data_IF_975298747253
#
_entry.id   IF_975298747253
#
_cell.length_a   1.000
_cell.length_b   1.000
_cell.length_c   1.000
_cell.angle_alpha   90.00
_cell.angle_beta   90.00
_cell.angle_gamma   90.00
#
_symmetry.space_group_name_H-M   'P 1'
#
loop_
_entity.id
_entity.type
_entity.pdbx_description
1 polymer ?
#
# COMPACT_ATOMS: atom_id res chain seq x y z
N UNK A 1 -43.45 -22.67 -53.10
CA UNK A 1 -42.89 -23.90 -54.19
C UNK A 1 -41.75 -23.87 -54.33
N UNK A 2 -41.24 -24.89 -54.38
CA UNK A 2 -40.14 -25.29 -55.66
C UNK A 2 -38.92 -24.20 -55.74
N UNK A 3 -37.77 -24.47 -56.30
CA UNK A 3 -36.99 -25.62 -55.67
C UNK A 3 -35.40 -26.02 -56.08
N UNK A 4 -34.86 -26.21 -55.25
CA UNK A 4 -33.67 -27.17 -55.64
C UNK A 4 -33.05 -27.89 -57.43
N UNK A 5 -31.31 -28.10 -57.53
CA UNK A 5 -30.42 -27.60 -56.61
C UNK A 5 -28.65 -27.20 -57.50
N UNK A 6 -27.77 -27.11 -57.30
CA UNK A 6 -26.83 -28.24 -56.38
C UNK A 6 -25.33 -27.64 -56.95
N UNK A 7 -24.54 -28.41 -56.59
CA UNK A 7 -23.95 -29.56 -55.66
C UNK A 7 -22.27 -28.88 -55.71
N UNK A 8 -21.47 -29.68 -54.85
CA UNK A 8 -19.83 -29.79 -54.12
C UNK A 8 -19.14 -28.21 -54.23
N UNK A 9 -17.78 -28.42 -53.74
CA UNK A 9 -17.20 -29.70 -53.33
C UNK A 9 -16.42 -29.67 -52.00
N UNK A 10 -16.38 -30.26 -50.91
CA UNK A 10 -15.33 -30.73 -50.21
C UNK A 10 -14.96 -32.25 -50.53
N UNK A 11 -14.43 -33.20 -50.40
CA UNK A 11 -13.02 -33.18 -49.07
C UNK A 11 -11.69 -33.05 -49.33
N UNK A 12 -11.01 -33.27 -48.43
CA UNK A 12 -9.64 -34.20 -47.89
C UNK A 12 -9.07 -34.04 -46.68
N UNK A 13 -8.96 -34.94 -45.84
CA UNK A 13 -7.77 -34.74 -44.80
C UNK A 13 -7.42 -36.04 -44.35
N UNK A 14 -5.82 -36.20 -44.69
CA UNK A 14 -5.51 -37.97 -44.17
C UNK A 14 -3.95 -37.72 -43.98
N UNK A 15 -3.68 -38.77 -42.65
CA UNK A 15 -2.33 -38.62 -42.19
C UNK A 15 -1.02 -38.99 -42.44
N UNK A 16 0.17 -38.55 -41.82
CA UNK A 16 1.35 -39.27 -41.39
C UNK A 16 1.90 -40.36 -41.96
N UNK A 17 2.91 -40.74 -42.60
CA UNK A 17 3.84 -41.57 -42.91
C UNK A 17 5.58 -40.71 -42.39
N UNK A 18 6.13 -41.74 -41.23
CA UNK A 18 7.48 -41.84 -40.87
C UNK A 18 8.55 -41.59 -41.43
N UNK A 19 9.46 -41.65 -40.61
CA UNK A 19 11.17 -41.86 -40.57
C UNK A 19 11.68 -41.50 -41.99
N UNK A 20 13.07 -41.24 -41.90
CA UNK A 20 14.79 -41.92 -41.28
C UNK A 20 16.06 -40.78 -40.77
N UNK A 21 16.33 -41.21 -39.82
CA UNK A 21 17.95 -41.11 -39.18
C UNK A 21 18.80 -39.65 -39.84
N UNK A 22 18.81 -39.03 -39.11
CA UNK A 22 20.34 -39.37 -38.25
C UNK A 22 20.66 -38.25 -37.27
N UNK A 23 21.70 -38.57 -35.81
CA UNK A 23 22.15 -37.77 -35.02
C UNK A 23 23.48 -38.17 -35.10
N UNK A 24 24.11 -37.27 -34.40
CA UNK A 24 23.86 -36.82 -33.26
C UNK A 24 24.39 -34.88 -33.23
N UNK A 25 24.75 -34.02 -32.23
CA UNK A 25 25.48 -33.48 -31.33
C UNK A 25 24.38 -32.25 -30.58
N UNK A 26 24.68 -32.10 -29.76
CA UNK A 26 23.62 -31.17 -28.70
C UNK A 26 24.70 -30.72 -27.27
N UNK A 27 24.90 -29.74 -27.71
CA UNK A 27 25.84 -28.71 -26.54
C UNK A 27 26.95 -28.30 -26.57
N UNK A 28 28.25 -27.23 -26.61
CA UNK A 28 29.50 -27.09 -25.75
C UNK A 28 29.08 -26.18 -24.90
N UNK A 29 29.61 -26.08 -24.05
CA UNK A 29 30.58 -24.84 -23.21
C UNK A 29 29.38 -23.69 -22.48
N UNK A 30 29.10 -24.23 -21.17
CA UNK A 30 29.41 -22.49 -20.19
C UNK A 30 30.36 -22.99 -19.45
N UNK A 31 30.69 -21.84 -18.81
CA UNK A 31 32.02 -22.06 -18.28
C UNK A 31 32.34 -22.52 -16.63
N UNK A 32 33.89 -22.55 -16.54
CA UNK A 32 34.47 -23.59 -15.54
C UNK A 32 34.11 -23.45 -14.49
N UNK A 33 34.21 -24.29 -13.58
CA UNK A 33 34.09 -24.77 -11.95
C UNK A 33 35.19 -23.90 -10.70
N UNK A 34 34.61 -23.91 -10.05
CA UNK A 34 35.55 -23.98 -8.53
C UNK A 34 35.00 -24.95 -7.83
N UNK A 35 35.42 -25.38 -6.57
CA UNK A 35 35.56 -26.69 -6.06
C UNK A 35 34.67 -27.39 -5.07
N UNK A 36 34.24 -28.60 -5.39
CA UNK A 36 33.93 -29.50 -4.29
C UNK A 36 33.95 -29.58 -3.57
N UNK A 37 32.64 -29.82 -2.35
CA UNK A 37 33.29 -29.88 -0.71
C UNK A 37 32.22 -31.31 -0.84
N UNK A 38 32.64 -32.18 -0.53
CA UNK A 38 32.21 -33.75 -0.24
C UNK A 38 31.48 -33.85 0.93
N UNK A 39 30.18 -34.91 0.83
CA UNK A 39 29.16 -34.97 1.66
C UNK A 39 29.65 -36.29 2.24
N UNK A 40 30.24 -35.68 3.55
CA UNK A 40 30.33 -36.12 4.77
C UNK A 40 29.33 -36.43 5.70
N UNK A 41 28.19 -36.74 5.23
CA UNK A 41 26.83 -36.80 5.97
C UNK A 41 26.26 -38.49 6.16
N UNK A 42 27.12 -38.70 6.42
CA UNK A 42 26.36 -40.64 7.20
C UNK A 42 26.84 -40.89 8.52
N UNK A 43 26.02 -40.31 9.56
CA UNK A 43 26.46 -40.25 10.97
C UNK A 43 26.57 -41.73 11.44
N UNK A 44 27.97 -41.88 11.74
CA UNK A 44 29.09 -43.21 12.25
C UNK A 44 28.11 -43.00 13.70
N UNK A 45 27.83 -44.59 14.18
CA UNK A 45 27.43 -44.81 15.57
C UNK A 45 28.05 -44.41 16.14
N UNK A 46 27.66 -43.13 17.32
CA UNK A 46 28.40 -43.22 18.33
C UNK A 46 28.85 -43.83 19.33
N UNK A 47 30.42 -44.43 19.32
CA UNK A 47 31.28 -45.37 20.22
C UNK A 47 30.79 -44.70 22.11
N UNK A 48 30.00 -45.58 22.83
CA UNK A 48 29.69 -45.44 23.97
C UNK A 48 31.22 -45.45 24.83
N UNK A 49 31.54 -44.07 25.22
CA UNK A 49 32.57 -43.90 26.19
C UNK A 49 32.04 -44.23 27.62
N UNK A 50 33.39 -45.12 28.59
CA UNK A 50 33.26 -45.31 29.79
C UNK A 50 32.77 -43.98 30.72
N UNK A 51 32.17 -43.85 31.60
CA UNK A 51 31.93 -42.45 32.36
C UNK A 51 33.38 -43.57 33.55
N UNK A 52 33.96 -41.94 33.48
CA UNK A 52 35.45 -42.36 34.48
C UNK A 52 34.47 -41.43 36.05
N UNK A 53 34.90 -42.30 37.22
CA UNK A 53 33.99 -42.03 38.50
C UNK A 53 34.78 -40.81 38.40
N UNK A 54 34.10 -39.91 39.73
CA UNK A 54 33.63 -38.77 39.93
C UNK A 54 34.24 -38.98 41.33
N UNK A 55 35.58 -38.68 41.28
CA UNK A 55 36.01 -38.81 43.12
C UNK A 55 35.60 -37.78 44.22
N UNK A 56 34.77 -38.58 45.08
CA UNK A 56 34.26 -37.39 45.97
C UNK A 56 35.25 -36.97 47.19
N UNK A 57 35.74 -36.29 47.45
CA UNK A 57 36.32 -35.92 48.69
C UNK A 57 35.60 -36.16 50.13
N UNK A 58 36.12 -36.71 51.09
CA UNK A 58 35.16 -37.01 52.06
C UNK A 58 34.76 -35.95 53.25
N UNK A 59 34.10 -35.76 53.77
CA UNK A 59 33.61 -34.46 54.84
C UNK A 59 34.16 -34.72 55.72
N UNK A 60 34.78 -33.43 56.37
CA UNK A 60 35.68 -33.35 57.70
C UNK A 60 34.72 -33.66 58.47
N UNK A 61 34.80 -34.01 59.97
CA UNK A 61 33.60 -34.46 60.70
C UNK A 61 33.28 -33.59 61.78
N UNK A 62 31.88 -33.51 62.27
CA UNK A 62 31.40 -33.21 63.25
C UNK A 62 32.34 -32.90 64.41
N UNK A 63 32.43 -31.58 64.97
CA UNK A 63 32.96 -31.05 66.35
C UNK A 63 31.71 -30.78 67.27
N UNK A 64 31.50 -31.23 68.53
CA UNK A 64 30.78 -30.40 69.21
C UNK A 64 30.78 -28.94 70.09
N UNK A 65 29.57 -28.29 70.42
CA UNK A 65 29.86 -26.75 71.04
C UNK A 65 30.69 -26.70 72.00
N UNK A 66 31.97 -25.94 72.29
CA UNK A 66 31.96 -25.54 73.81
C UNK A 66 31.62 -24.31 74.43
N UNK A 67 31.18 -24.86 75.07
CA UNK A 67 30.31 -23.48 75.87
C UNK A 67 31.07 -22.48 76.67
N UNK A 68 31.49 -20.87 76.62
CA UNK A 68 32.21 -20.49 76.99
C UNK A 68 31.15 -18.76 77.69
N UNK A 69 31.03 -18.03 78.64
CA UNK A 69 29.69 -17.36 79.00
C UNK A 69 29.74 -16.54 78.95
N UNK A 70 28.31 -15.66 78.75
CA UNK A 70 28.15 -14.14 78.71
C UNK A 70 28.36 -13.94 80.35
N UNK A 71 29.01 -12.65 79.58
CA UNK A 71 29.70 -11.20 81.00
C UNK A 71 28.74 -10.13 79.96
N UNK A 72 27.91 -9.70 80.86
CA UNK A 72 27.16 -8.38 81.17
C UNK A 72 27.91 -6.95 81.41
N UNK A 73 28.07 -6.36 80.89
CA UNK A 73 28.83 -4.82 81.15
C UNK A 73 28.34 -3.82 80.05
N UNK A 74 27.13 -3.15 80.37
CA UNK A 74 27.34 -1.60 81.11
C UNK A 74 27.48 -0.49 80.82
N UNK A 75 26.42 0.17 80.07
CA UNK A 75 26.38 1.86 79.62
C UNK A 75 27.52 2.16 79.18
N UNK A 76 26.87 2.85 77.75
CA UNK A 76 27.83 3.96 76.93
C UNK A 76 27.18 4.42 76.10
N UNK A 77 26.77 6.10 75.76
CA UNK A 77 26.02 6.42 74.84
C UNK A 77 27.00 6.13 73.81
N UNK A 78 26.34 5.87 72.56
CA UNK A 78 27.53 6.02 70.80
C UNK A 78 26.24 6.44 69.98
N UNK A 79 25.88 7.86 69.57
CA UNK A 79 25.75 8.60 68.51
C UNK A 79 24.67 8.00 67.35
N UNK A 80 23.73 7.55 67.24
CA UNK A 80 22.94 7.21 66.28
C UNK A 80 23.33 8.58 64.70
N UNK A 81 24.53 7.94 64.43
CA UNK A 81 24.85 8.35 62.75
C UNK A 81 23.66 7.91 61.71
N UNK A 82 22.48 9.05 61.53
CA UNK A 82 21.76 8.43 60.35
C UNK A 82 21.93 8.83 59.09
N UNK A 83 22.53 7.58 58.69
CA UNK A 83 23.66 7.60 57.28
C UNK A 83 22.77 8.73 56.53
N UNK A 84 23.59 9.81 56.04
CA UNK A 84 22.84 10.29 55.29
C UNK A 84 22.44 9.90 53.95
N UNK A 85 20.72 9.88 53.89
CA UNK A 85 19.89 9.08 52.97
C UNK A 85 20.34 9.49 51.58
N UNK A 86 21.28 8.72 50.75
CA UNK A 86 21.65 8.47 49.44
C UNK A 86 20.27 8.57 48.29
N UNK A 87 19.73 10.27 48.20
CA UNK A 87 19.12 10.13 47.35
C UNK A 87 19.26 9.63 45.94
N UNK A 88 18.64 8.86 45.66
CA UNK A 88 19.66 7.69 44.94
C UNK A 88 19.31 8.40 42.97
N UNK A 89 19.77 9.55 42.78
CA UNK A 89 19.48 10.59 41.59
C UNK A 89 19.75 9.57 40.67
N UNK A 90 19.82 8.41 39.84
CA UNK A 90 19.49 7.30 38.94
C UNK A 90 18.70 8.27 37.90
N UNK A 91 18.68 9.53 37.24
CA UNK A 91 17.98 9.71 35.86
C UNK A 91 18.38 8.56 35.29
N UNK A 92 17.37 7.91 35.30
CA UNK A 92 17.23 6.22 33.82
C UNK A 92 17.36 7.06 33.00
N UNK A 93 18.65 6.62 32.11
CA UNK A 93 19.37 6.78 30.73
C UNK A 93 18.60 6.67 30.09
N UNK A 94 17.78 5.61 30.09
CA UNK A 94 16.45 5.47 28.92
C UNK A 94 14.99 6.06 29.21
N UNK A 95 15.10 7.04 30.31
CA UNK A 95 14.14 8.11 30.02
C UNK A 95 14.14 9.41 29.37
N UNK A 96 15.54 10.25 29.00
CA UNK A 96 15.72 10.83 28.56
C UNK A 96 15.85 10.23 27.28
N UNK A 97 16.47 9.27 26.40
CA UNK A 97 15.84 8.32 25.44
C UNK A 97 14.59 8.43 24.90
N UNK A 98 13.60 8.04 25.50
CA UNK A 98 12.51 7.68 25.50
C UNK A 98 11.61 9.14 24.91
N UNK A 99 12.57 9.79 26.00
CA UNK A 99 11.76 11.63 25.70
C UNK A 99 11.99 11.96 24.48
N UNK A 100 13.59 11.32 24.03
CA UNK A 100 13.88 12.12 22.88
C UNK A 100 13.17 11.64 21.59
N UNK A 101 12.86 10.20 21.86
CA UNK A 101 11.77 9.55 20.93
C UNK A 101 10.86 10.29 20.59
N UNK A 102 9.92 10.43 21.80
CA UNK A 102 8.65 10.92 22.00
C UNK A 102 8.67 12.15 21.50
N UNK A 103 9.61 13.01 21.37
CA UNK A 103 10.06 14.16 21.04
C UNK A 103 10.37 14.25 19.58
N UNK A 104 10.69 13.03 18.42
CA UNK A 104 10.85 13.04 17.55
C UNK A 104 9.88 12.54 16.44
N UNK A 105 8.89 11.27 17.24
CA UNK A 105 7.93 10.83 17.28
C UNK A 105 6.69 12.00 17.18
N UNK A 106 6.79 13.03 18.04
CA UNK A 106 6.10 14.42 17.84
C UNK A 106 6.57 15.39 16.70
N UNK A 107 7.83 15.99 16.60
CA UNK A 107 7.97 16.07 15.36
C UNK A 107 8.05 15.74 14.06
N UNK A 108 8.12 14.47 14.10
CA UNK A 108 7.02 13.71 13.06
C UNK A 108 6.16 13.52 12.38
N UNK A 109 5.08 13.49 13.60
CA UNK A 109 3.59 13.58 13.02
C UNK A 109 3.16 15.07 12.84
N UNK A 110 4.26 16.32 13.60
CA UNK A 110 3.61 17.56 13.25
C UNK A 110 4.95 18.41 12.66
N UNK A 111 5.97 17.86 11.85
CA UNK A 111 6.51 18.42 10.98
C UNK A 111 5.66 19.34 9.74
N UNK A 112 5.72 20.34 9.52
CA UNK A 112 4.95 21.42 9.04
C UNK A 112 5.30 21.34 7.05
N UNK A 113 5.27 20.32 6.52
CA UNK A 113 5.38 19.92 5.26
C UNK A 113 4.11 19.25 4.85
N UNK A 114 2.90 20.15 3.71
CA UNK A 114 2.33 19.38 2.71
C UNK A 114 2.53 18.30 2.29
N UNK A 115 1.73 17.20 1.93
CA UNK A 115 2.08 16.04 1.37
C UNK A 115 1.36 16.07 0.51
N UNK A 116 1.37 16.08 -0.84
CA UNK A 116 0.67 16.03 -1.99
C UNK A 116 0.73 14.69 -2.42
N UNK A 117 -0.67 13.44 -3.02
CA UNK A 117 -0.16 12.67 -3.53
C UNK A 117 -1.35 12.27 -4.69
N UNK A 118 -0.59 11.95 -5.59
CA UNK A 118 -1.68 11.69 -6.55
C UNK A 118 -2.03 9.79 -6.87
N UNK A 119 -3.24 9.54 -6.39
CA UNK A 119 -3.89 8.45 -6.69
C UNK A 119 -4.45 7.56 -7.72
N UNK A 120 -3.93 6.96 -8.10
CA UNK A 120 -4.33 6.38 -9.98
C UNK A 120 -4.87 5.00 -9.75
N UNK A 121 -6.15 4.93 -10.14
CA UNK A 121 -6.54 3.28 -10.56
C UNK A 121 -6.68 3.24 -11.98
N UNK A 122 -5.89 1.82 -11.97
CA UNK A 122 -5.53 1.90 -13.21
C UNK A 122 -6.59 0.36 -14.14
N UNK A 123 -7.00 0.65 -15.15
CA UNK A 123 -7.71 -0.93 -16.20
C UNK A 123 -6.65 -1.35 -16.78
N UNK A 124 -5.98 -2.36 -15.94
CA UNK A 124 -4.61 -3.32 -16.12
C UNK A 124 -5.05 -3.90 -17.26
N UNK A 125 -4.12 -4.12 -18.56
CA UNK A 125 -4.60 -5.26 -19.45
C UNK A 125 -3.63 -5.98 -20.01
N UNK A 126 -3.57 -7.19 -20.19
CA UNK A 126 -2.47 -8.51 -20.46
C UNK A 126 -1.75 -7.91 -21.68
N UNK A 127 -0.55 -7.56 -21.26
CA UNK A 127 0.72 -7.11 -21.83
C UNK A 127 1.86 -7.39 -21.59
N UNK A 128 3.13 -6.66 -22.11
CA UNK A 128 4.42 -6.71 -21.65
C UNK A 128 4.93 -6.12 -20.43
N UNK A 129 3.72 -5.33 -20.39
CA UNK A 129 4.61 -4.19 -19.39
C UNK A 129 3.25 -4.63 -18.25
N UNK A 130 4.05 -5.12 -16.45
CA UNK A 130 2.45 -5.38 -15.75
C UNK A 130 1.65 -4.46 -15.25
N UNK A 131 2.09 -2.95 -15.59
CA UNK A 131 1.13 -1.95 -15.39
C UNK A 131 0.70 -1.06 -16.47
N UNK A 132 0.88 -2.06 -17.75
CA UNK A 132 0.03 -0.94 -18.84
C UNK A 132 -1.22 -0.93 -18.85
N UNK A 133 -2.04 0.33 -18.92
CA UNK A 133 -3.19 1.22 -18.98
C UNK A 133 -3.16 2.86 -18.74
N UNK A 134 -4.54 2.66 -18.84
CA UNK A 134 -5.25 3.93 -18.71
C UNK A 134 -5.27 3.83 -17.13
N UNK A 135 -5.45 5.58 -16.29
CA UNK A 135 -5.80 6.27 -15.11
C UNK A 135 -7.34 6.27 -15.25
N UNK A 136 -8.37 5.27 -15.42
CA UNK A 136 -9.75 5.07 -15.15
C UNK A 136 -9.91 6.44 -14.30
N UNK A 137 -9.44 6.14 -13.28
CA UNK A 137 -9.42 7.09 -11.69
C UNK A 137 -8.52 7.76 -11.41
N UNK A 138 -8.48 9.27 -10.80
CA UNK A 138 -7.37 9.66 -10.64
C UNK A 138 -7.86 11.18 -9.71
N UNK A 139 -6.94 10.58 -8.57
CA UNK A 139 -7.59 11.66 -7.08
C UNK A 139 -6.39 12.20 -6.53
N UNK A 140 -6.28 13.26 -6.76
CA UNK A 140 -5.21 14.19 -6.30
C UNK A 140 -5.48 14.87 -4.69
N UNK A 141 -4.90 13.82 -3.75
CA UNK A 141 -4.85 14.14 -2.26
C UNK A 141 -3.92 15.08 -1.94
N UNK A 142 -4.59 15.92 -0.85
CA UNK A 142 -3.47 16.66 -0.02
C UNK A 142 -3.70 16.41 1.42
N UNK A 143 -2.69 16.62 2.02
CA UNK A 143 -2.25 16.86 3.21
C UNK A 143 -1.64 17.92 3.88
N UNK A 144 -2.35 18.88 4.58
CA UNK A 144 -2.03 20.23 5.25
C UNK A 144 -0.89 20.09 6.26
N UNK A 145 -0.04 21.14 6.31
CA UNK A 145 1.03 20.90 7.48
C UNK A 145 1.07 20.80 9.05
N UNK A 146 -0.32 21.40 9.03
CA UNK A 146 -0.84 21.90 10.15
C UNK A 146 -1.80 21.15 11.41
N UNK A 147 -3.19 20.69 10.49
CA UNK A 147 -3.79 19.94 10.08
C UNK A 147 -4.14 18.80 9.48
N UNK A 148 -4.33 17.20 10.60
CA UNK A 148 -4.61 16.23 9.82
C UNK A 148 -5.69 15.81 8.54
N UNK A 149 -6.79 17.02 8.22
CA UNK A 149 -7.42 16.94 7.68
C UNK A 149 -7.26 16.91 6.32
N UNK A 150 -8.07 15.72 4.99
CA UNK A 150 -7.36 15.11 4.07
C UNK A 150 -8.30 16.08 3.20
N UNK A 151 -7.97 16.45 1.88
CA UNK A 151 -8.26 16.91 0.89
C UNK A 151 -7.99 15.96 -0.25
N UNK A 152 -9.56 16.14 -0.87
CA UNK A 152 -9.29 15.29 -2.32
C UNK A 152 -10.01 15.93 -3.78
N UNK A 153 -8.81 16.17 -4.15
CA UNK A 153 -9.66 16.55 -5.66
C UNK A 153 -9.45 15.11 -6.76
N UNK A 154 -10.80 14.91 -7.28
CA UNK A 154 -11.06 13.52 -8.19
C UNK A 154 -10.98 14.93 -9.69
N UNK A 155 -9.83 14.15 -10.22
CA UNK A 155 -9.70 14.85 -11.39
C UNK A 155 -10.59 14.02 -13.18
N UNK A 156 -11.39 14.47 -13.79
CA UNK A 156 -12.01 13.34 -14.85
C UNK A 156 -10.58 13.33 -15.65
N UNK A 157 -11.03 11.64 -15.85
CA UNK A 157 -9.66 10.96 -16.35
C UNK A 157 -9.71 11.57 -18.32
N UNK A 158 -11.41 11.96 -18.62
CA UNK A 158 -10.93 12.51 -20.23
C UNK A 158 -11.05 14.23 -20.04
N UNK A 159 -9.90 14.65 -19.38
CA UNK A 159 -9.69 16.05 -19.27
C UNK A 159 -8.43 16.60 -19.99
N UNK A 160 -8.25 17.35 -21.21
CA UNK A 160 -7.91 17.51 -22.19
C UNK A 160 -6.49 19.31 -21.34
N UNK A 161 -5.52 17.97 -21.89
CA UNK A 161 -4.16 18.58 -21.07
C UNK A 161 -2.82 18.65 -21.84
N UNK A 162 -1.97 19.70 -21.51
CA UNK A 162 -0.71 19.58 -22.20
C UNK A 162 0.09 18.20 -21.78
N UNK A 163 0.44 17.25 -22.22
CA UNK A 163 1.40 16.39 -21.52
C UNK A 163 2.62 16.20 -21.84
N UNK A 164 3.62 16.34 -20.72
CA UNK A 164 5.00 16.61 -21.22
C UNK A 164 5.83 15.54 -21.62
N UNK A 165 6.31 16.49 -22.18
CA UNK A 165 7.30 15.48 -23.81
C UNK A 165 6.17 15.12 -24.54
N UNK A 166 5.30 14.88 -25.15
CA UNK A 166 4.26 14.45 -25.80
C UNK A 166 3.18 15.84 -26.34
N UNK A 167 1.99 15.48 -27.17
CA UNK A 167 0.93 16.30 -27.06
C UNK A 167 -0.14 16.67 -26.49
N UNK A 168 -0.51 17.22 -26.43
CA UNK A 168 -2.20 17.43 -25.79
C UNK A 168 -2.53 16.53 -25.93
N UNK A 169 -3.42 15.90 -25.33
CA UNK A 169 -4.02 14.55 -24.68
C UNK A 169 -5.08 14.98 -23.67
N UNK A 170 -5.99 13.58 -23.11
CA UNK A 170 -6.60 13.65 -22.15
C UNK A 170 -5.33 13.19 -21.37
N UNK A 171 -5.80 13.38 -19.78
CA UNK A 171 -4.62 13.67 -18.89
C UNK A 171 -4.79 11.71 -18.37
N UNK A 172 -5.50 10.92 -18.38
CA UNK A 172 -5.20 9.53 -18.62
C UNK A 172 -4.01 8.89 -18.96
N UNK A 173 -3.85 9.26 -21.19
CA UNK A 173 -2.98 8.60 -21.43
C UNK A 173 -1.73 8.96 -21.25
N UNK A 174 -1.00 10.10 -20.20
CA UNK A 174 -0.38 10.15 -19.74
C UNK A 174 1.03 8.94 -18.75
N UNK A 175 -0.25 8.61 -18.06
CA UNK A 175 0.97 7.08 -17.61
C UNK A 175 0.93 6.31 -18.64
N UNK A 176 -0.02 5.92 -19.65
CA UNK A 176 0.14 5.23 -20.78
C UNK A 176 1.16 5.09 -21.76
N UNK A 177 1.19 6.64 -22.14
CA UNK A 177 2.48 6.76 -23.33
C UNK A 177 3.96 6.57 -22.68
N UNK A 178 3.76 6.66 -21.04
CA UNK A 178 5.22 6.42 -20.46
C UNK A 178 5.08 4.94 -20.34
N UNK A 179 4.42 4.01 -20.09
CA UNK A 179 4.47 2.85 -19.65
C UNK A 179 4.74 2.19 -21.21
N UNK A 180 4.20 2.94 -22.23
CA UNK A 180 4.67 2.34 -23.25
C UNK A 180 6.44 2.24 -24.02
N UNK A 181 6.82 3.62 -23.72
CA UNK A 181 8.01 4.38 -23.78
C UNK A 181 9.17 3.42 -23.41
N UNK A 182 9.18 3.56 -21.50
CA UNK A 182 9.85 3.37 -20.53
C UNK A 182 9.07 2.58 -19.76
N UNK A 183 9.15 0.89 -19.38
CA UNK A 183 7.84 0.51 -18.13
C UNK A 183 8.67 0.86 -16.61
N UNK A 184 7.60 1.18 -16.05
CA UNK A 184 7.47 1.87 -14.59
C UNK A 184 7.54 3.10 -14.04
N UNK A 185 7.85 4.12 -15.53
CA UNK A 185 7.71 5.34 -15.77
C UNK A 185 6.37 6.06 -15.63
N UNK A 186 5.21 5.54 -15.64
CA UNK A 186 4.00 5.97 -16.02
C UNK A 186 2.95 6.45 -14.70
N UNK A 187 4.01 6.12 -12.97
CA UNK A 187 3.49 7.33 -12.30
C UNK A 187 4.56 8.49 -11.82
N UNK A 188 5.10 8.76 -13.09
CA UNK A 188 6.06 10.06 -12.66
C UNK A 188 5.24 10.65 -14.04
N UNK A 189 4.99 10.62 -15.19
CA UNK A 189 4.78 11.02 -16.63
C UNK A 189 2.96 11.36 -15.84
N UNK A 190 2.44 10.90 -15.20
CA UNK A 190 0.87 11.59 -14.45
C UNK A 190 1.21 12.19 -13.43
N UNK A 191 2.43 12.46 -12.91
CA UNK A 191 2.95 13.53 -11.94
C UNK A 191 2.80 14.61 -12.70
N UNK A 192 3.83 14.65 -13.17
CA UNK A 192 4.19 15.50 -14.25
C UNK A 192 3.06 16.41 -14.81
N UNK A 193 1.94 15.29 -15.72
CA UNK A 193 0.83 16.03 -16.18
C UNK A 193 0.04 16.95 -14.97
N UNK A 194 0.12 16.66 -14.49
CA UNK A 194 -0.83 17.29 -13.18
C UNK A 194 0.25 18.67 -12.82
N UNK A 195 1.28 17.96 -12.56
CA UNK A 195 1.92 19.28 -12.08
C UNK A 195 2.17 20.53 -13.06
N UNK A 196 2.40 19.99 -14.56
CA UNK A 196 2.66 21.08 -15.29
C UNK A 196 1.12 22.20 -15.52
N UNK A 197 0.12 21.23 -15.59
CA UNK A 197 -1.27 21.92 -15.89
C UNK A 197 -2.14 22.55 -15.01
N UNK A 198 -1.66 22.37 -13.71
CA UNK A 198 -2.54 22.65 -12.41
C UNK A 198 -1.72 23.28 -11.47
N UNK A 199 -0.33 24.01 -12.12
CA UNK A 199 0.55 24.42 -10.93
C UNK A 199 0.93 24.47 -9.62
N UNK A 200 1.03 23.28 -9.27
CA UNK A 200 0.90 22.36 -7.63
C UNK A 200 2.47 21.67 -7.69
N UNK A 201 2.56 21.41 -6.78
CA UNK A 201 3.67 20.11 -6.72
C UNK A 201 2.96 19.34 -6.01
N UNK A 202 2.98 17.95 -6.94
CA UNK A 202 2.76 16.57 -6.26
C UNK A 202 3.81 15.55 -5.80
N UNK A 203 3.89 15.65 -4.64
CA UNK A 203 5.24 14.72 -3.75
C UNK A 203 5.46 13.50 -4.40
N UNK A 204 4.10 12.41 -3.88
CA UNK A 204 4.01 11.18 -4.46
C UNK A 204 2.72 10.79 -5.57
N UNK A 205 2.96 9.61 -5.78
CA UNK A 205 2.01 8.58 -6.77
C UNK A 205 1.64 7.02 -5.79
N UNK A 206 0.38 6.77 -5.99
CA UNK A 206 -0.15 5.42 -5.43
C UNK A 206 -0.48 4.95 -6.35
N UNK A 207 -0.25 3.94 -7.47
CA UNK A 207 -1.25 3.02 -8.46
C UNK A 207 -1.86 1.98 -7.63
N UNK A 208 -2.60 1.89 -8.07
CA UNK A 208 -3.55 0.34 -7.65
C UNK A 208 -4.21 -0.31 -9.06
N UNK A 209 -3.80 -1.59 -9.43
CA UNK A 209 -4.57 -2.25 -10.21
C UNK A 209 -6.33 -2.73 -9.98
N UNK A 210 -7.14 -2.80 -11.08
CA UNK A 210 -8.26 -2.98 -10.62
C UNK A 210 -8.52 -4.48 -9.96
N UNK A 211 -7.74 -5.25 -10.17
CA UNK A 211 -7.35 -6.65 -9.60
C UNK A 211 -7.11 -6.64 -8.37
N UNK A 212 -6.07 -5.87 -8.37
CA UNK A 212 -6.00 -5.59 -6.62
C UNK A 212 -6.62 -5.16 -5.77
N UNK A 213 -6.88 -4.14 -5.98
CA UNK A 213 -8.58 -3.56 -5.06
C UNK A 213 -9.39 -4.18 -4.64
N UNK A 214 -9.95 -5.53 -5.85
CA UNK A 214 -10.74 -6.66 -5.09
C UNK A 214 -10.05 -7.44 -4.35
N UNK A 215 -8.92 -7.87 -4.33
CA UNK A 215 -8.11 -8.70 -3.60
C UNK A 215 -7.55 -8.13 -2.26
N UNK A 216 -7.63 -6.44 -2.12
CA UNK A 216 -7.70 -6.29 -1.19
C UNK A 216 -8.59 -6.02 -0.41
N UNK A 217 -9.97 -5.65 -1.01
CA UNK A 217 -11.30 -5.80 -0.37
C UNK A 217 -11.62 -6.79 0.45
N UNK A 218 -11.15 -8.29 -0.50
CA UNK A 218 -11.80 -9.25 -0.20
C UNK A 218 -10.68 -9.65 1.34
N UNK A 219 -9.18 -9.22 1.02
CA UNK A 219 -8.84 -9.74 2.51
C UNK A 219 -9.05 -8.46 3.36
N UNK A 220 -9.68 -7.58 3.43
CA UNK A 220 -10.57 -7.24 4.94
C UNK A 220 -12.28 -8.29 4.49
N UNK A 221 -12.22 -8.87 3.77
CA UNK A 221 -13.72 -9.11 4.15
C UNK A 221 -14.58 -7.90 3.87
N UNK A 222 -14.97 -7.93 2.56
CA UNK A 222 -15.26 -6.86 2.39
C UNK A 222 -15.52 -5.01 3.20
N UNK A 223 -16.21 -4.53 2.61
CA UNK A 223 -16.15 -2.83 3.02
C UNK A 223 -17.62 -2.71 3.09
N UNK A 224 -18.24 -1.82 4.01
CA UNK A 224 -19.82 -1.41 4.61
C UNK A 224 -19.92 -0.57 4.12
N UNK A 225 -20.67 0.27 3.03
CA UNK A 225 -20.67 1.40 2.43
C UNK A 225 -22.15 2.11 3.09
N UNK A 226 -22.69 2.76 3.87
CA UNK A 226 -23.81 3.85 3.86
C UNK A 226 -24.13 4.57 2.88
N UNK A 227 -25.21 4.26 2.05
CA UNK A 227 -25.57 4.68 1.08
C UNK A 227 -26.64 6.26 1.53
N UNK A 228 -26.74 7.60 1.11
CA UNK A 228 -27.96 8.34 1.14
C UNK A 228 -28.85 7.81 0.74
N UNK A 229 -28.86 7.18 -0.45
CA UNK A 229 -30.06 6.86 -1.12
C UNK A 229 -29.51 6.12 -1.88
N UNK A 230 -31.02 5.85 -2.58
CA UNK A 230 -30.56 4.23 -3.63
C UNK A 230 -29.49 4.51 -4.83
N UNK A 231 -28.54 3.73 -4.92
CA UNK A 231 -27.82 4.43 -6.57
C UNK A 231 -27.32 2.83 -7.07
N UNK A 232 -26.27 2.73 -8.53
CA UNK A 232 -25.79 1.31 -8.40
C UNK A 232 -26.56 0.12 -8.54
N UNK A 233 -27.92 0.15 -7.89
CA UNK A 233 -28.77 -0.81 -7.92
C UNK A 233 -28.30 -1.21 -6.55
N UNK A 234 -28.18 -0.38 -5.75
CA UNK A 234 -28.26 -0.76 -4.32
C UNK A 234 -29.49 -0.19 -3.31
N UNK A 235 -29.71 -0.33 -2.26
CA UNK A 235 -30.63 0.86 -1.29
C UNK A 235 -30.04 1.63 -0.34
N UNK A 236 -30.70 2.29 -0.37
CA UNK A 236 -30.28 3.32 0.77
C UNK A 236 -29.97 2.75 1.90
N UNK A 237 -28.73 3.37 2.66
CA UNK A 237 -28.51 2.65 3.89
C UNK A 237 -27.45 1.93 3.81
N UNK A 238 -26.96 0.47 4.77
CA UNK A 238 -25.50 0.09 4.68
C UNK A 238 -25.53 -1.11 4.09
N UNK A 239 -24.75 -1.03 3.40
CA UNK A 239 -24.69 -1.92 2.38
C UNK A 239 -23.36 -2.93 2.31
N UNK A 240 -23.16 -3.92 2.17
CA UNK A 240 -22.35 -4.85 2.60
C UNK A 240 -21.23 -5.26 1.36
N UNK A 241 -20.19 -5.03 0.94
CA UNK A 241 -20.12 -5.50 -0.66
C UNK A 241 -18.19 -5.91 -0.60
N UNK A 242 -18.36 -7.13 -1.23
CA UNK A 242 -17.10 -7.94 -1.62
C UNK A 242 -16.43 -7.43 -2.15
N UNK A 243 -15.03 -7.80 -3.11
CA UNK A 243 -14.25 -6.78 -3.53
C UNK A 243 -14.77 -6.72 -5.44
N UNK A 244 -15.75 -7.66 -5.97
CA UNK A 244 -16.23 -7.14 -7.17
C UNK A 244 -17.69 -6.17 -6.98
N UNK A 245 -18.11 -6.42 -5.96
CA UNK A 245 -19.41 -5.38 -5.97
C UNK A 245 -18.90 -4.33 -5.43
N UNK A 246 -17.72 -4.11 -4.55
CA UNK A 246 -17.07 -2.55 -4.43
C UNK A 246 -16.59 -2.26 -5.86
N UNK A 247 -15.12 -2.88 -6.57
CA UNK A 247 -15.23 -2.71 -7.96
C UNK A 247 -16.31 -2.03 -8.58
N UNK A 248 -17.58 -3.18 -8.78
CA UNK A 248 -18.54 -2.81 -9.80
C UNK A 248 -19.24 -0.99 -9.01
N UNK A 249 -19.35 -0.86 -7.82
CA UNK A 249 -20.21 0.15 -7.14
C UNK A 249 -18.91 1.48 -7.48
N UNK A 250 -17.76 1.44 -7.80
CA UNK A 250 -16.66 2.35 -7.98
C UNK A 250 -16.73 2.92 -9.68
N UNK A 251 -16.81 1.73 -10.48
CA UNK A 251 -16.82 1.46 -11.49
C UNK A 251 -18.22 1.94 -12.56
N UNK A 252 -19.20 2.00 -11.89
CA UNK A 252 -20.57 2.14 -12.51
C UNK A 252 -20.74 3.23 -13.29
N UNK A 253 -21.49 3.46 -14.72
CA UNK A 253 -22.14 4.85 -15.36
C UNK A 253 -23.50 4.33 -15.97
N UNK A 254 -24.30 3.58 -15.52
CA UNK A 254 -25.71 3.25 -15.69
C UNK A 254 -26.31 4.22 -15.34
N UNK A 255 -25.99 4.87 -13.96
CA UNK A 255 -27.02 5.27 -12.67
C UNK A 255 -26.55 6.93 -13.05
N UNK A 256 -25.69 7.75 -14.26
CA UNK A 256 -25.38 8.88 -13.52
C UNK A 256 -24.19 9.36 -14.83
N UNK A 257 -23.91 10.42 -14.30
CA UNK A 257 -22.72 11.39 -14.98
C UNK A 257 -21.09 10.59 -14.78
N UNK A 258 -19.65 11.13 -15.26
CA UNK A 258 -18.90 10.70 -14.52
C UNK A 258 -18.68 10.98 -13.18
N UNK A 259 -19.19 12.70 -12.92
CA UNK A 259 -18.59 12.90 -11.39
C UNK A 259 -19.12 12.34 -10.67
N UNK A 260 -20.43 11.81 -10.82
CA UNK A 260 -21.39 10.74 -9.88
C UNK A 260 -20.25 9.30 -9.63
N UNK A 261 -19.48 9.01 -10.40
CA UNK A 261 -18.53 8.05 -10.48
C UNK A 261 -17.73 8.33 -9.46
N UNK A 262 -17.10 9.98 -9.46
CA UNK A 262 -16.13 9.98 -9.04
C UNK A 262 -16.59 10.31 -6.87
N UNK A 263 -17.94 10.71 -7.24
CA UNK A 263 -18.44 10.79 -5.51
C UNK A 263 -18.23 9.56 -5.27
N UNK A 264 -18.63 8.27 -6.05
CA UNK A 264 -19.01 6.93 -5.43
C UNK A 264 -17.62 6.35 -4.85
N UNK A 265 -16.57 6.82 -5.87
CA UNK A 265 -15.20 6.88 -5.44
C UNK A 265 -14.69 6.84 -3.77
N UNK A 266 -15.24 8.65 -3.91
CA UNK A 266 -14.79 9.23 -2.56
C UNK A 266 -15.64 8.86 -1.32
N UNK A 267 -16.86 8.26 -1.74
CA UNK A 267 -17.71 7.50 -0.25
C UNK A 267 -17.31 6.24 -0.15
N UNK A 268 -16.88 5.00 -1.36
CA UNK A 268 -16.19 4.35 -0.76
C UNK A 268 -15.18 4.45 0.12
N UNK A 269 -13.58 4.89 -0.52
CA UNK A 269 -12.52 5.53 0.16
C UNK A 269 -12.97 5.76 1.31
N UNK A 270 -13.70 6.85 1.93
CA UNK A 270 -14.22 7.20 3.16
C UNK A 270 -15.35 6.36 4.16
N UNK A 271 -15.41 4.99 3.31
CA UNK A 271 -16.10 3.88 3.69
C UNK A 271 -14.58 2.99 3.87
N UNK A 272 -14.12 2.62 3.32
CA UNK A 272 -13.29 1.46 3.53
C UNK A 272 -12.00 1.80 4.73
N UNK A 273 -11.90 3.30 4.77
CA UNK A 273 -10.64 3.62 5.94
C UNK A 273 -11.54 3.30 7.17
N UNK A 274 -13.06 4.25 7.75
CA UNK A 274 -13.87 3.15 8.73
C UNK A 274 -13.62 2.13 8.71
N UNK A 275 -13.50 1.06 7.97
CA UNK A 275 -13.69 -0.36 8.25
C UNK A 275 -12.51 -0.59 9.02
N UNK A 276 -11.19 0.26 8.98
CA UNK A 276 -9.82 0.24 9.18
C UNK A 276 -10.06 0.31 10.43
N UNK A 277 -11.21 1.09 11.19
CA UNK A 277 -11.23 1.45 12.74
C UNK A 277 -11.70 0.65 13.38
N UNK A 278 -12.66 -0.12 12.49
CA UNK A 278 -13.40 -1.58 13.51
C UNK A 278 -12.59 -2.93 13.88
N UNK A 279 -12.22 -2.78 14.97
CA UNK A 279 -11.51 -3.66 16.29
C UNK A 279 -11.75 -5.12 15.50
N UNK A 280 -13.03 -5.64 15.17
CA UNK A 280 -13.37 -6.84 14.60
C UNK A 280 -12.36 -7.31 13.38
N UNK A 281 -11.90 -6.36 12.47
CA UNK A 281 -11.75 -6.53 11.20
C UNK A 281 -9.68 -6.60 11.40
N UNK A 282 -9.39 -6.00 12.99
CA UNK A 282 -7.79 -6.00 13.03
C UNK A 282 -7.12 -7.01 13.20
N UNK A 283 -7.80 -8.61 13.55
CA UNK A 283 -6.69 -9.64 12.92
C UNK A 283 -6.38 -9.82 11.43
N UNK A 284 -6.90 -9.29 10.30
CA UNK A 284 -6.70 -9.05 9.04
C UNK A 284 -6.23 -8.07 8.61
N UNK A 285 -5.58 -7.52 9.40
CA UNK A 285 -4.53 -5.98 9.02
C UNK A 285 -3.45 -6.86 8.20
N UNK A 286 -2.53 -7.61 9.02
CA UNK A 286 -1.23 -7.96 8.43
C UNK A 286 -1.74 -8.58 6.75
N UNK A 287 -2.47 -9.44 6.88
CA UNK A 287 -2.92 -10.10 5.35
C UNK A 287 -3.28 -9.00 4.27
N UNK A 288 -4.10 -7.96 4.88
CA UNK A 288 -4.27 -6.86 4.32
C UNK A 288 -3.19 -6.28 3.76
N UNK A 289 -2.32 -6.02 4.58
CA UNK A 289 -1.04 -5.27 4.53
C UNK A 289 0.20 -5.83 3.52
N UNK A 290 -0.19 -7.31 3.28
CA UNK A 290 0.55 -8.45 2.13
C UNK A 290 -0.11 -7.91 1.16
N UNK A 291 -1.16 -8.39 1.07
CA UNK A 291 -1.63 -8.18 -0.72
C UNK A 291 -1.72 -7.10 -1.17
N UNK A 292 -2.01 -5.86 0.19
CA UNK A 292 -1.85 -4.33 -0.39
C UNK A 292 -0.43 -4.00 -0.94
N UNK A 293 0.74 -4.72 -0.50
CA UNK A 293 2.02 -4.51 -0.93
C UNK A 293 2.50 -5.23 -1.94
N UNK A 294 1.30 -6.29 -2.73
CA UNK A 294 1.66 -6.83 -3.53
C UNK A 294 0.98 -6.41 -4.84
N UNK A 295 0.36 -5.37 -4.63
CA UNK A 295 -0.83 -4.82 -5.99
C UNK A 295 -0.66 -3.65 -5.71
N UNK A 296 -0.60 -2.94 -5.08
CA UNK A 296 -0.18 -1.29 -4.85
C UNK A 296 1.75 -1.04 -5.37
N UNK A 297 2.03 -0.22 -6.23
CA UNK A 297 3.03 0.51 -6.59
C UNK A 297 2.78 2.07 -6.35
N UNK A 298 3.88 2.49 -5.51
CA UNK A 298 4.16 3.82 -4.86
C UNK A 298 5.52 4.40 -4.63
N UNK A 299 5.76 5.58 -4.69
CA UNK A 299 6.86 6.34 -4.23
C UNK A 299 6.50 6.82 -2.94
N UNK A 300 5.66 7.27 -2.22
CA UNK A 300 5.41 7.44 -0.91
C UNK A 300 6.22 6.52 -0.13
N UNK A 301 7.69 7.31 0.46
CA UNK A 301 7.91 6.54 1.79
C UNK A 301 7.46 5.87 3.02
N UNK A 302 7.94 4.29 3.25
CA UNK A 302 7.36 3.71 4.17
C UNK A 302 7.48 4.47 5.77
N UNK A 303 8.52 5.46 5.64
CA UNK A 303 8.62 6.31 7.10
C UNK A 303 7.20 6.91 7.13
N UNK A 304 6.77 8.10 6.12
CA UNK A 304 5.33 8.68 5.98
C UNK A 304 4.15 8.11 6.52
N UNK A 305 3.89 6.41 6.01
CA UNK A 305 2.89 5.49 6.37
C UNK A 305 2.05 6.39 7.37
N UNK A 306 2.54 5.91 8.70
CA UNK A 306 2.04 6.31 9.55
C UNK A 306 1.08 7.26 9.41
N UNK A 307 1.88 8.50 9.41
CA UNK A 307 1.47 9.87 9.19
C UNK A 307 -0.11 10.16 8.49
N UNK A 308 0.03 9.31 6.86
CA UNK A 308 -1.03 9.51 6.18
C UNK A 308 -1.94 8.66 6.78
N UNK A 309 -1.71 7.76 7.54
CA UNK A 309 -3.09 7.05 7.85
C UNK A 309 -3.41 7.67 9.13
N UNK A 310 -2.93 7.81 9.47
CA UNK A 310 -3.51 9.29 10.68
C UNK A 310 -4.62 10.12 10.21
N UNK A 311 -3.58 10.73 9.17
CA UNK A 311 -4.64 11.66 8.35
C UNK A 311 -5.76 11.10 8.38
N UNK A 312 -5.78 9.96 7.04
CA UNK A 312 -6.51 9.32 6.28
C UNK A 312 -7.70 9.06 7.45
N UNK A 313 -7.20 8.38 8.41
CA UNK A 313 -8.02 7.96 9.52
C UNK A 313 -9.02 9.30 10.40
N UNK A 314 -8.02 10.69 10.05
CA UNK A 314 -8.52 11.66 10.81
C UNK A 314 -10.12 12.03 10.59
N UNK A 315 -9.58 12.53 9.03
CA UNK A 315 -10.75 12.55 8.31
C UNK A 315 -12.44 11.40 7.80
N UNK A 316 -11.82 10.29 7.83
CA UNK A 316 -13.10 9.17 7.86
C UNK A 316 -13.46 9.91 9.04
N UNK A 317 -13.09 10.16 10.22
CA UNK A 317 -13.84 10.53 11.16
C UNK A 317 -14.40 11.74 11.35
N UNK A 318 -13.52 12.66 10.41
CA UNK A 318 -14.34 14.61 10.90
C UNK A 318 -15.29 14.58 9.63
N UNK A 319 -14.85 13.85 8.48
CA UNK A 319 -15.77 14.12 6.96
C UNK A 319 -14.02 14.55 6.18
N UNK A 320 -14.03 14.18 5.01
CA UNK A 320 -13.34 14.35 4.30
C UNK A 320 -13.67 15.80 3.68
N UNK A 321 -12.79 16.42 2.98
CA UNK A 321 -12.89 17.81 2.32
C UNK A 321 -12.78 17.60 0.73
N UNK A 322 -13.51 17.15 0.06
CA UNK A 322 -13.76 16.44 -1.13
C UNK A 322 -14.27 16.71 -1.97
N UNK A 323 -13.81 17.48 -3.59
CA UNK A 323 -14.11 17.62 -4.25
C UNK A 323 -13.99 17.10 -5.50
N UNK A 324 -14.98 17.49 -6.95
CA UNK A 324 -14.84 17.05 -8.00
C UNK A 324 -14.74 17.93 -9.11
N UNK A 325 -13.73 18.16 -10.15
CA UNK A 325 -13.82 18.97 -11.29
C UNK A 325 -15.02 18.86 -12.07
N UNK A 326 -16.51 19.39 -11.39
CA UNK A 326 -17.93 19.42 -11.99
C UNK A 326 -17.51 19.88 -13.77
N UNK A 327 -18.88 20.09 -14.24
CA UNK A 327 -19.73 20.27 -15.52
C UNK A 327 -19.41 22.05 -15.59
N UNK A 328 -19.53 23.00 -14.46
CA UNK A 328 -19.29 23.97 -14.44
C UNK A 328 -17.47 24.68 -14.97
N UNK A 329 -16.81 23.49 -14.55
CA UNK A 329 -15.32 23.88 -14.41
C UNK A 329 -15.07 23.32 -15.57
N UNK A 330 -15.71 22.52 -16.54
CA UNK A 330 -14.91 21.80 -17.87
C UNK A 330 -16.18 21.64 -18.84
N UNK A 331 -15.46 21.88 -20.12
CA UNK A 331 -16.72 22.43 -21.39
C UNK A 331 -16.46 21.00 -21.99
N UNK A 332 -17.39 20.44 -22.39
CA UNK A 332 -17.43 18.67 -23.20
C UNK A 332 -17.57 19.49 -24.81
N UNK A 333 -16.18 18.35 -25.38
CA UNK A 333 -16.04 18.81 -26.75
C UNK A 333 -15.54 17.94 -27.47
N UNK A 334 -15.39 17.46 -28.74
CA UNK A 334 -14.89 16.41 -29.87
C UNK A 334 -13.48 16.61 -29.96
N UNK A 335 -12.61 16.37 -30.28
CA UNK A 335 -11.69 16.65 -31.48
C UNK A 335 -11.85 15.97 -32.78
N UNK A 336 -10.74 17.05 -33.94
CA UNK A 336 -10.96 16.56 -34.89
C UNK A 336 -11.02 14.87 -35.36
N UNK A 337 -10.05 14.24 -34.20
CA UNK A 337 -9.86 12.49 -34.54
C UNK A 337 -11.66 11.97 -34.39
N UNK A 338 -12.29 12.52 -33.30
CA UNK A 338 -13.35 12.15 -32.92
C UNK A 338 -13.73 11.71 -31.78
N UNK A 339 -12.18 11.89 -30.81
CA UNK A 339 -12.32 11.84 -29.53
C UNK A 339 -13.09 12.38 -28.73
N UNK A 340 -13.94 11.92 -27.42
CA UNK A 340 -14.33 12.58 -26.73
C UNK A 340 -13.91 13.13 -25.75
N UNK A 341 -13.82 14.39 -25.23
CA UNK A 341 -12.80 15.34 -24.16
C UNK A 341 -13.91 16.31 -23.31
N UNK A 342 -12.82 16.36 -22.17
CA UNK A 342 -13.26 17.86 -21.61
C UNK A 342 -12.62 18.94 -21.43
N UNK A 343 -12.84 20.34 -22.22
CA UNK A 343 -11.68 21.49 -21.99
C UNK A 343 -11.71 21.71 -20.70
N UNK A 344 -10.64 22.01 -20.07
CA UNK A 344 -10.35 22.73 -18.41
C UNK A 344 -10.97 24.29 -18.87
N UNK A 345 -11.64 24.94 -17.80
CA UNK A 345 -11.55 26.52 -17.57
C UNK A 345 -11.24 26.33 -16.46
N UNK A 346 -9.90 26.99 -16.59
CA UNK A 346 -8.70 27.30 -15.63
C UNK A 346 -9.14 28.81 -15.14
N UNK A 347 -10.09 29.56 -15.67
CA UNK A 347 -10.62 30.69 -14.55
C UNK A 347 -11.17 30.17 -13.61
N UNK A 348 -12.10 28.85 -13.46
CA UNK A 348 -13.45 28.50 -12.63
C UNK A 348 -12.33 27.25 -11.74
N UNK A 349 -11.64 26.74 -12.47
CA UNK A 349 -10.52 25.81 -11.90
C UNK A 349 -10.09 26.24 -10.46
N UNK A 350 -9.26 27.39 -11.63
CA UNK A 350 -7.84 27.99 -10.44
C UNK A 350 -7.79 28.31 -9.08
N UNK A 351 -9.13 28.97 -8.59
CA UNK A 351 -9.29 29.39 -7.30
C UNK A 351 -9.50 28.00 -6.14
N UNK A 352 -10.34 27.01 -6.69
CA UNK A 352 -10.29 25.82 -5.95
C UNK A 352 -9.03 25.14 -5.65
N UNK A 353 -8.13 25.06 -7.07
CA UNK A 353 -7.04 24.56 -6.93
C UNK A 353 -6.08 25.22 -5.84
N UNK A 354 -6.03 26.75 -5.76
CA UNK A 354 -5.12 27.12 -4.93
C UNK A 354 -5.69 27.15 -3.08
N UNK A 355 -7.06 27.28 -3.27
CA UNK A 355 -7.64 26.72 -2.16
C UNK A 355 -7.31 25.64 -1.06
N UNK A 356 -7.28 24.26 -2.05
CA UNK A 356 -6.89 23.11 -1.45
C UNK A 356 -5.44 23.19 -1.65
N UNK A 357 -4.78 23.49 -2.77
CA UNK A 357 -3.02 22.82 -2.42
C UNK A 357 -1.93 23.80 -2.21
N UNK A 358 -2.30 25.35 -1.99
CA UNK A 358 -0.86 26.04 -1.91
C UNK A 358 -1.43 26.42 -0.39
#
# INVERSE_FOLDING_TARGET
MNDNLNENQEPDGSESRFNTIIKPGSSIAQPQTPPVFESWMDPQPEAVKPILPVYVEPIPAVFEPEIRPIQTAVSGESIIYEAPRQKNNQKKPGFWLVMLCLILIFIFFFTPVRVTTLVLGIDWRPSDSPWLGRSDTMILTTIPPVLPQVSMLSIPRDLWVTIPNHYDNRINTAHYFAELTTPGSGMQAAKEAVEANFGIKVNYAVRIKFSGFVDIVDAFGGVTVNLPEAMSGLEAGPNHLDGKQALAFVRDRKSGDDFFRQERGQLFIASAIKEVLNPLKWPRIPAVLAVAAANIDTDLPIWLWPRTAYALIFSAVKGFDAHTLDRSMVTPWVTDDGAQVLAPNWAIMNPLIEELFK
#
